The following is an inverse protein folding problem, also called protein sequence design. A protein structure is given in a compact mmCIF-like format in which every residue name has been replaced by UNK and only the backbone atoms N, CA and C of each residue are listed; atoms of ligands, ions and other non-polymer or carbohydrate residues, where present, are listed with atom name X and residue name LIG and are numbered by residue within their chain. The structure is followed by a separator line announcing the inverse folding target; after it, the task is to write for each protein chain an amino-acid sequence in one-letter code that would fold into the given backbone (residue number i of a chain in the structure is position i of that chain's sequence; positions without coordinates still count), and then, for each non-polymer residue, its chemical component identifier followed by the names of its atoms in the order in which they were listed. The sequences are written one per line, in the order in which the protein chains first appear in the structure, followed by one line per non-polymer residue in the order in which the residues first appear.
data_IF_142369883892
#
_entry.id   IF_142369883892
#
_cell.length_a   1.000
_cell.length_b   1.000
_cell.length_c   1.000
_cell.angle_alpha   90.00
_cell.angle_beta   90.00
_cell.angle_gamma   90.00
#
_symmetry.space_group_name_H-M   'P 1'
#
loop_
_entity.id
_entity.type
_entity.pdbx_description
1 polymer ?
#
# COMPACT_ATOMS: atom_id res chain seq x y z
N UNK A 1 12.22 -19.77 -0.85
CA UNK A 1 12.39 -18.55 -0.27
C UNK A 1 11.51 -18.12 0.48
N UNK A 2 11.37 -17.68 1.89
CA UNK A 2 10.92 -16.65 2.56
C UNK A 2 11.38 -15.87 2.82
N UNK A 3 10.43 -14.26 2.78
CA UNK A 3 10.91 -13.45 3.35
C UNK A 3 9.58 -12.57 4.35
N UNK A 4 10.45 -12.27 5.33
CA UNK A 4 9.20 -11.39 6.21
C UNK A 4 8.96 -10.52 6.04
N UNK A 5 7.97 -10.81 5.80
CA UNK A 5 6.80 -9.34 5.62
C UNK A 5 5.79 -8.82 7.01
N UNK A 6 6.24 -7.81 7.07
CA UNK A 6 5.01 -7.51 8.36
C UNK A 6 4.63 -6.07 8.04
N UNK A 7 3.26 -6.44 8.14
CA UNK A 7 2.64 -5.18 8.27
C UNK A 7 2.06 -4.32 9.40
N UNK A 8 1.89 -3.06 9.24
CA UNK A 8 2.04 -1.99 10.67
C UNK A 8 0.52 -1.14 10.61
N UNK A 9 -0.36 -1.91 11.00
CA UNK A 9 -1.50 -0.26 10.56
C UNK A 9 -0.44 0.98 11.55
N UNK A 10 -0.39 2.00 11.21
CA UNK A 10 0.13 3.14 11.91
C UNK A 10 -1.05 4.01 12.40
N UNK A 11 -2.45 3.82 11.39
CA UNK A 11 -3.70 4.56 12.53
C UNK A 11 -4.58 4.23 12.74
N UNK A 12 -5.42 4.05 13.66
CA UNK A 12 -6.73 3.93 13.96
C UNK A 12 -7.71 4.23 12.85
N UNK A 13 -9.04 3.36 12.94
CA UNK A 13 -9.79 3.99 11.69
C UNK A 13 -10.45 4.95 11.96
N UNK A 14 -10.78 5.56 11.52
CA UNK A 14 -11.47 7.14 12.15
C UNK A 14 -12.63 6.72 11.21
N UNK A 15 -13.84 7.20 11.66
CA UNK A 15 -15.00 7.82 11.26
C UNK A 15 -14.74 8.58 9.81
N UNK A 16 -15.47 8.40 8.61
CA UNK A 16 -15.52 9.50 7.86
C UNK A 16 -14.29 9.43 6.73
N UNK A 17 -13.43 10.26 6.72
CA UNK A 17 -12.80 10.63 5.40
C UNK A 17 -11.46 10.62 6.13
N UNK A 18 -10.96 9.58 6.83
CA UNK A 18 -9.81 9.87 6.99
C UNK A 18 -8.81 8.57 6.64
N UNK A 19 -7.82 8.47 6.21
CA UNK A 19 -7.17 7.38 5.42
C UNK A 19 -6.55 6.95 6.20
N UNK A 20 -6.43 5.46 5.63
CA UNK A 20 -5.62 4.00 6.31
C UNK A 20 -4.16 3.99 6.05
N UNK A 21 -3.36 4.00 6.71
CA UNK A 21 -1.95 4.15 6.51
C UNK A 21 -1.47 2.40 7.11
N UNK A 22 -0.98 1.94 6.18
CA UNK A 22 -0.14 0.83 6.23
C UNK A 22 1.07 0.94 5.90
N UNK A 23 2.41 0.33 6.76
CA UNK A 23 3.98 0.27 6.95
C UNK A 23 4.21 -0.98 6.43
N UNK A 24 4.85 -1.10 5.19
CA UNK A 24 5.09 -2.58 4.91
C UNK A 24 6.43 -2.74 4.98
N UNK A 25 6.83 -3.69 5.49
CA UNK A 25 8.41 -4.15 6.08
C UNK A 25 8.61 -5.78 5.80
N UNK A 26 9.91 -5.46 5.00
CA UNK A 26 10.55 -6.34 4.75
C UNK A 26 11.83 -6.75 5.05
N UNK A 27 11.74 -8.04 5.97
CA UNK A 27 13.04 -8.65 6.48
C UNK A 27 13.36 -7.14 7.41
N UNK A 28 12.83 -6.56 7.93
CA UNK A 28 13.08 -5.76 8.98
C UNK A 28 13.50 -4.00 8.47
N UNK A 29 13.21 -4.14 7.29
CA UNK A 29 13.62 -2.86 6.97
C UNK A 29 12.07 -2.38 6.30
N UNK A 30 11.83 -1.33 6.05
CA UNK A 30 10.43 -0.57 5.51
C UNK A 30 11.05 -0.92 4.26
N UNK A 31 10.05 -1.05 3.19
CA UNK A 31 9.82 -1.37 2.18
C UNK A 31 8.80 -0.40 1.42
N UNK A 32 8.18 -0.22 2.04
CA UNK A 32 7.28 0.95 1.64
C UNK A 32 6.06 1.44 2.43
N UNK A 33 5.25 2.36 2.00
CA UNK A 33 3.84 3.14 2.96
C UNK A 33 2.72 2.96 2.14
N UNK A 34 1.66 2.23 2.44
CA UNK A 34 0.54 2.08 1.44
C UNK A 34 -0.33 2.86 2.21
N UNK A 35 -0.90 3.71 1.21
CA UNK A 35 -1.92 5.18 2.15
C UNK A 35 -2.97 4.83 1.30
N UNK A 36 -4.13 4.36 1.90
CA UNK A 36 -5.57 4.26 1.54
C UNK A 36 -6.63 5.00 2.05
N UNK A 37 -7.15 5.81 0.86
CA UNK A 37 -7.85 6.62 0.99
C UNK A 37 -9.43 6.72 0.09
N UNK A 38 -10.48 7.64 -0.02
CA UNK A 38 -11.46 7.53 -0.56
C UNK A 38 -11.35 6.97 -2.24
N UNK A 39 -10.21 8.06 -2.42
CA UNK A 39 -10.39 8.31 -4.17
C UNK A 39 -8.84 7.73 -4.52
N UNK A 40 -7.86 6.94 -3.98
CA UNK A 40 -6.81 6.63 -4.29
C UNK A 40 -6.43 5.39 -3.27
N UNK A 41 -5.04 5.48 -3.71
CA UNK A 41 -4.42 3.82 -3.36
C UNK A 41 -2.75 4.94 -3.22
N UNK A 42 -2.09 4.98 -2.26
CA UNK A 42 -0.81 5.68 -2.56
C UNK A 42 0.06 4.69 -2.02
N UNK A 43 1.16 5.22 -2.73
CA UNK A 43 2.66 4.33 -2.21
C UNK A 43 3.82 5.00 -2.15
N UNK A 44 4.24 5.18 -1.43
CA UNK A 44 5.79 5.93 -0.93
C UNK A 44 6.57 4.59 -0.79
N UNK A 45 7.31 4.21 -1.70
CA UNK A 45 8.53 3.32 -1.84
C UNK A 45 9.83 3.97 -0.42
N UNK A 46 10.23 2.85 -0.09
CA UNK A 46 11.13 3.05 1.18
C UNK A 46 11.68 4.08 1.68
N UNK A 47 12.69 4.50 0.23
CA UNK A 47 13.90 5.35 0.57
C UNK A 47 13.54 6.40 -0.62
N UNK A 48 12.05 6.49 -1.50
CA UNK A 48 11.89 7.55 -2.38
C UNK A 48 11.35 8.62 -1.52
N UNK A 49 11.54 9.78 -1.78
CA UNK A 49 10.54 11.10 -1.41
C UNK A 49 9.92 11.38 -2.05
N UNK A 50 9.26 10.44 -3.52
CA UNK A 50 7.76 10.63 -3.96
C UNK A 50 6.81 9.56 -3.43
N UNK A 51 5.75 10.09 -3.86
CA UNK A 51 4.56 9.43 -3.22
C UNK A 51 3.89 8.99 -4.82
N UNK A 52 3.68 7.66 -5.63
CA UNK A 52 3.01 7.70 -6.18
C UNK A 52 1.52 7.20 -6.16
N UNK A 53 0.47 7.58 -6.67
CA UNK A 53 -0.73 7.53 -6.54
C UNK A 53 -1.45 6.89 -7.49
N UNK A 54 -2.87 5.92 -7.33
CA UNK A 54 -3.63 5.64 -8.24
C UNK A 54 -5.20 5.79 -8.18
N UNK A 55 -5.88 6.34 -8.80
CA UNK A 55 -7.01 6.11 -8.62
C UNK A 55 -7.56 4.65 -8.54
N UNK A 56 -8.76 4.60 -7.89
CA UNK A 56 -9.05 3.20 -8.08
C UNK A 56 -9.37 2.02 -8.68
N UNK A 57 -9.67 2.78 -10.06
CA UNK A 57 -10.16 2.14 -11.18
C UNK A 57 -8.87 1.74 -11.83
N UNK A 58 -7.76 2.92 -11.97
CA UNK A 58 -6.68 2.85 -12.43
C UNK A 58 -6.13 1.00 -11.57
N UNK A 59 -5.86 1.09 -10.33
CA UNK A 59 -5.46 0.03 -9.27
C UNK A 59 -6.23 -0.67 -10.40
N UNK A 60 -7.34 -1.20 -10.21
CA UNK A 60 -7.72 -2.06 -10.71
C UNK A 60 -7.51 -2.67 -11.88
N UNK A 61 -6.89 -1.79 -12.80
CA UNK A 61 -6.89 -2.46 -13.99
C UNK A 61 -5.71 -2.71 -13.88
N UNK A 62 -4.60 -2.09 -13.08
CA UNK A 62 -3.25 -2.81 -13.21
C UNK A 62 -2.58 -3.75 -12.56
N UNK A 63 -3.86 -4.06 -11.20
CA UNK A 63 -3.77 -5.51 -10.86
C UNK A 63 -4.53 -6.54 -11.45
N UNK A 64 -5.59 -6.48 -12.58
CA UNK A 64 -5.98 -7.30 -13.84
C UNK A 64 -5.04 -7.48 -14.56
N UNK A 65 -4.14 -7.06 -14.84
CA UNK A 65 -2.80 -6.90 -15.68
C UNK A 65 -1.91 -7.39 -15.19
N UNK A 66 -1.31 -6.96 -13.99
CA UNK A 66 -0.06 -7.43 -13.81
C UNK A 66 0.38 -8.17 -12.63
N UNK A 67 -0.82 -8.37 -12.07
CA UNK A 67 -1.06 -9.67 -10.82
C UNK A 67 -1.62 -10.71 -11.24
N UNK A 68 -1.73 -11.46 -10.36
CA UNK A 68 -1.47 -12.99 -10.69
C UNK A 68 -2.59 -13.85 -9.67
N UNK A 69 -3.52 -14.32 -10.33
CA UNK A 69 -4.26 -15.16 -9.55
C UNK A 69 -3.80 -16.39 -8.50
N UNK A 70 -4.12 -15.95 -6.96
CA UNK A 70 -3.26 -16.90 -6.05
C UNK A 70 -3.67 -18.28 -6.64
N UNK A 71 -4.20 -18.50 -7.44
CA UNK A 71 -4.49 -20.35 -7.60
C UNK A 71 -4.51 -20.61 -9.04
#
# INVERSE_FOLDING_TARGET
MAHSIGLKIDHELPVGNVDVKIVVEQDGERLGVLKISRGSVDWKPGKAKRTWALEWERFDALMREFGHSPR
#
